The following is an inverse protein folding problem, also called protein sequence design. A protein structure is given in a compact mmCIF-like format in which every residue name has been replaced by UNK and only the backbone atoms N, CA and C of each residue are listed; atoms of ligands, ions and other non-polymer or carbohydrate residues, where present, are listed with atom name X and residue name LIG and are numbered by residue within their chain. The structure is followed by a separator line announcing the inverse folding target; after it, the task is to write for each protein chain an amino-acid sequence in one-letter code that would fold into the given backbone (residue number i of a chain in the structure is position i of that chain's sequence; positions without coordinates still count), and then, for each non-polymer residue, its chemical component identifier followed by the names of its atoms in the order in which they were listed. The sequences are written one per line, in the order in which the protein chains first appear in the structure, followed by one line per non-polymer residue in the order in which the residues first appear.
data_IF_278861966811
#
_entry.id   IF_278861966811
#
_cell.length_a   1.000
_cell.length_b   1.000
_cell.length_c   1.000
_cell.angle_alpha   90.00
_cell.angle_beta   90.00
_cell.angle_gamma   90.00
#
_symmetry.space_group_name_H-M   'P 1'
#
loop_
_entity.id
_entity.type
_entity.pdbx_description
1 polymer ?
#
# COMPACT_ATOMS: atom_id res chain seq x y z
N UNK A 1 12.71 19.50 9.63
CA UNK A 1 11.49 20.72 9.79
C UNK A 1 10.44 19.86 10.30
N UNK A 2 9.64 20.86 11.14
CA UNK A 2 8.34 20.48 11.99
C UNK A 2 7.57 21.22 11.67
N UNK A 3 6.29 21.33 11.39
CA UNK A 3 5.28 22.24 10.58
C UNK A 3 4.14 21.45 11.10
N UNK A 4 3.00 22.62 11.97
CA UNK A 4 1.54 21.97 12.41
C UNK A 4 0.74 22.42 11.10
N UNK A 5 -0.30 21.79 10.53
CA UNK A 5 -1.50 22.50 9.64
C UNK A 5 -2.34 21.79 9.92
N UNK A 6 -3.91 22.04 9.58
CA UNK A 6 -4.93 21.10 9.40
C UNK A 6 -4.76 20.77 7.99
N UNK A 7 -5.17 19.59 7.64
CA UNK A 7 -5.16 18.84 6.63
C UNK A 7 -6.56 19.10 6.20
N UNK A 8 -7.03 19.84 5.11
CA UNK A 8 -8.15 19.78 4.27
C UNK A 8 -8.14 18.89 2.98
N UNK A 9 -7.60 18.18 1.86
CA UNK A 9 -7.63 17.68 1.28
C UNK A 9 -6.67 16.46 1.05
N UNK A 10 -6.66 15.21 0.65
CA UNK A 10 -5.23 14.75 -0.09
C UNK A 10 -5.51 13.67 -1.38
N UNK A 11 -4.59 14.42 -2.09
CA UNK A 11 -4.53 13.41 -3.13
C UNK A 11 -3.20 12.46 -3.41
N UNK A 12 -3.37 11.20 -4.58
CA UNK A 12 -2.04 10.53 -4.72
C UNK A 12 -1.67 10.68 -6.36
N UNK A 13 -0.87 10.92 -6.64
CA UNK A 13 0.13 11.30 -7.66
C UNK A 13 0.83 10.55 -7.71
N UNK A 14 1.28 9.94 -9.30
CA UNK A 14 2.38 9.64 -9.40
C UNK A 14 3.03 10.86 -10.75
N UNK A 15 4.41 10.73 -9.88
CA UNK A 15 5.35 12.06 -10.49
C UNK A 15 6.79 10.75 -10.66
N UNK A 16 7.18 11.32 -12.25
CA UNK A 16 8.71 10.20 -12.80
C UNK A 16 7.65 9.15 -12.12
N UNK A 17 7.09 8.56 -12.26
CA UNK A 17 7.42 7.10 -11.66
C UNK A 17 6.89 6.42 -9.87
N UNK A 18 7.51 7.56 -9.87
CA UNK A 18 7.05 7.43 -8.31
C UNK A 18 6.04 7.95 -7.07
N UNK A 19 5.49 7.04 -6.58
CA UNK A 19 3.77 7.51 -5.81
C UNK A 19 4.67 9.36 -4.55
N UNK A 20 3.38 9.51 -4.59
CA UNK A 20 3.35 11.02 -3.41
C UNK A 20 2.02 10.90 -3.30
N UNK A 21 2.15 11.22 -1.84
CA UNK A 21 0.69 11.30 -1.11
C UNK A 21 0.79 13.14 -0.55
N UNK A 22 -0.26 14.05 -1.47
CA UNK A 22 -0.22 15.29 -1.35
C UNK A 22 -1.15 15.59 -0.05
N UNK A 23 -0.87 16.26 0.46
CA UNK A 23 -1.18 16.53 2.13
C UNK A 23 -1.72 18.28 1.86
N UNK A 24 -2.87 18.68 1.70
CA UNK A 24 -3.29 20.02 1.15
C UNK A 24 -3.82 20.67 2.50
N UNK A 25 -3.62 22.10 3.00
CA UNK A 25 -3.97 22.27 4.11
C UNK A 25 -3.91 23.97 4.64
N UNK A 26 -4.24 24.14 5.73
CA UNK A 26 -3.51 25.39 6.14
C UNK A 26 -3.04 25.43 7.49
N UNK A 27 -1.91 26.35 7.41
CA UNK A 27 -0.88 25.92 8.85
C UNK A 27 -1.34 27.09 9.95
N UNK A 28 -1.20 27.40 10.83
CA UNK A 28 -1.08 27.81 12.34
C UNK A 28 -1.12 29.75 12.06
N UNK A 29 -0.19 30.07 10.69
CA UNK A 29 -0.73 31.43 10.30
C UNK A 29 -2.24 31.74 9.07
N UNK A 30 -2.81 30.51 9.03
CA UNK A 30 -3.86 31.17 7.96
C UNK A 30 -3.37 30.66 6.57
N UNK A 31 -1.80 30.46 6.15
CA UNK A 31 -1.04 30.16 5.11
C UNK A 31 -1.56 28.82 4.44
N UNK A 32 -1.54 28.72 3.23
CA UNK A 32 -2.13 27.48 2.72
C UNK A 32 -0.87 26.80 2.53
N UNK A 33 -0.59 25.64 2.79
CA UNK A 33 0.63 24.33 2.34
C UNK A 33 0.45 23.24 1.57
N UNK A 34 1.11 22.70 0.78
CA UNK A 34 0.97 21.59 0.86
C UNK A 34 2.11 20.68 1.31
N UNK A 35 2.10 19.83 1.90
CA UNK A 35 3.39 18.55 1.90
C UNK A 35 3.27 17.71 1.71
N UNK A 36 4.39 17.36 1.18
CA UNK A 36 4.28 15.93 0.06
C UNK A 36 5.18 15.05 0.64
N UNK A 37 4.44 13.67 0.72
CA UNK A 37 4.84 12.77 1.23
C UNK A 37 5.50 11.47 -0.06
N UNK A 38 6.49 11.28 -0.25
CA UNK A 38 7.11 10.50 -1.00
C UNK A 38 7.79 9.00 -0.50
N UNK A 39 7.68 8.78 0.72
CA UNK A 39 7.67 7.39 1.57
C UNK A 39 6.87 6.50 1.43
N UNK A 40 5.66 6.80 1.03
CA UNK A 40 4.43 5.97 1.54
C UNK A 40 4.34 4.96 0.37
N UNK A 41 4.50 3.79 0.50
CA UNK A 41 4.69 2.83 -0.81
C UNK A 41 3.07 2.06 -0.83
N UNK A 42 2.18 2.24 -1.76
CA UNK A 42 0.98 1.40 -1.58
C UNK A 42 0.97 -0.20 -1.10
N UNK A 43 0.28 -0.68 -0.79
CA UNK A 43 -0.04 -2.23 -0.64
C UNK A 43 -1.75 -2.66 -0.39
N UNK A 44 -1.63 -3.75 -0.38
CA UNK A 44 -2.96 -4.63 -0.03
C UNK A 44 -2.59 -5.57 0.72
N UNK A 45 -3.83 -6.62 1.13
CA UNK A 45 -3.56 -7.68 1.36
C UNK A 45 -4.30 -8.98 1.23
N UNK A 46 -3.11 -9.46 0.73
CA UNK A 46 -4.25 -11.13 0.31
C UNK A 46 -4.62 -11.79 1.76
N UNK A 47 -5.59 -12.20 2.19
CA UNK A 47 -6.37 -12.73 3.30
C UNK A 47 -6.22 -14.30 3.06
N UNK A 48 -5.68 -15.64 4.45
CA UNK A 48 -5.21 -16.74 4.15
C UNK A 48 -6.75 -16.98 4.51
N UNK A 49 -7.32 -18.19 4.21
CA UNK A 49 -8.39 -19.20 4.49
C UNK A 49 -7.41 -20.12 5.82
N UNK A 50 -8.40 -20.01 7.08
CA UNK A 50 -7.90 -21.22 8.18
C UNK A 50 -7.09 -22.34 7.55
N UNK A 51 -6.37 -22.69 8.30
CA UNK A 51 -5.18 -24.04 8.06
C UNK A 51 -4.43 -24.02 6.53
N UNK A 52 -4.39 -22.78 6.33
CA UNK A 52 -3.23 -22.66 4.91
C UNK A 52 -2.34 -22.23 5.52
N UNK A 53 -1.70 -23.05 4.72
CA UNK A 53 0.24 -22.85 5.46
C UNK A 53 0.24 -21.02 4.13
N UNK A 54 0.90 -20.04 5.04
CA UNK A 54 1.60 -18.97 4.67
C UNK A 54 2.32 -18.54 3.55
N UNK A 55 3.19 -20.08 3.37
CA UNK A 55 4.77 -20.13 3.03
C UNK A 55 4.32 -20.38 1.58
N UNK A 56 3.58 -21.55 1.61
CA UNK A 56 2.75 -21.90 0.21
C UNK A 56 2.28 -20.80 -0.72
N UNK A 57 1.40 -20.30 -0.17
CA UNK A 57 0.61 -19.04 -0.85
C UNK A 57 1.98 -18.10 -1.56
N UNK A 58 2.50 -18.09 -0.54
CA UNK A 58 3.92 -16.89 -0.87
C UNK A 58 4.84 -17.12 -1.84
N UNK A 59 4.98 -18.66 -1.97
CA UNK A 59 6.06 -19.16 -3.21
C UNK A 59 5.05 -18.86 -4.69
N UNK A 60 3.62 -19.76 -4.08
CA UNK A 60 2.68 -19.06 -5.35
C UNK A 60 2.48 -17.80 -5.96
N UNK A 61 2.44 -16.51 -5.01
CA UNK A 61 2.43 -15.51 -5.68
C UNK A 61 3.90 -14.97 -5.90
N UNK A 62 4.89 -15.85 -5.73
CA UNK A 62 6.70 -15.33 -6.07
C UNK A 62 6.26 -15.92 -7.52
N UNK A 63 5.90 -17.09 -8.07
CA UNK A 63 5.87 -17.79 -9.08
C UNK A 63 5.21 -16.99 -10.32
N UNK A 64 3.75 -16.01 -9.65
CA UNK A 64 3.42 -14.82 -10.70
C UNK A 64 4.11 -13.61 -10.31
N UNK A 65 5.65 -13.51 -9.86
CA UNK A 65 6.43 -12.16 -10.40
C UNK A 65 6.45 -11.82 -11.35
N UNK A 66 6.86 -12.23 -12.49
CA UNK A 66 6.78 -12.23 -14.08
C UNK A 66 5.73 -11.34 -14.58
N UNK A 67 4.91 -11.33 -13.69
CA UNK A 67 3.24 -10.58 -13.73
C UNK A 67 3.62 -9.52 -13.03
N UNK A 68 4.33 -9.16 -12.28
CA UNK A 68 4.38 -8.72 -10.90
C UNK A 68 5.08 -7.53 -11.30
N UNK A 69 5.69 -6.00 -10.59
CA UNK A 69 6.70 -5.36 -11.34
C UNK A 69 8.09 -5.89 -9.99
N UNK A 70 8.94 -5.67 -10.62
CA UNK A 70 9.97 -6.03 -9.64
C UNK A 70 10.40 -5.81 -8.45
N UNK A 71 10.08 -4.93 -7.50
CA UNK A 71 9.91 -4.22 -6.56
C UNK A 71 9.01 -4.65 -5.70
N UNK A 72 8.01 -4.93 -6.25
CA UNK A 72 6.81 -5.77 -5.23
C UNK A 72 7.42 -6.42 -4.26
N UNK A 73 7.02 -6.00 -3.28
CA UNK A 73 7.26 -6.24 -1.59
C UNK A 73 6.72 -7.56 -1.19
N UNK A 74 6.88 -8.46 -0.36
CA UNK A 74 5.94 -9.08 0.32
C UNK A 74 6.03 -9.68 1.38
N UNK A 75 5.34 -9.68 2.07
CA UNK A 75 5.06 -10.21 4.05
C UNK A 75 4.32 -10.81 4.66
N UNK A 76 4.27 -12.07 5.44
CA UNK A 76 3.38 -12.60 5.60
C UNK A 76 3.40 -11.71 7.53
N UNK A 77 2.09 -11.54 7.45
CA UNK A 77 1.36 -10.46 8.67
C UNK A 77 0.44 -11.13 9.45
N UNK A 78 0.16 -10.60 10.71
CA UNK A 78 -0.59 -11.26 11.31
C UNK A 78 -1.37 -9.83 11.99
N UNK A 79 -2.65 -9.89 11.42
CA UNK A 79 -3.92 -8.66 11.34
C UNK A 79 -5.43 -9.47 11.91
N UNK A 80 -5.98 -8.02 12.64
CA UNK A 80 -7.24 -8.30 12.85
C UNK A 80 -8.29 -8.34 11.80
N UNK A 81 -9.22 -9.20 11.61
CA UNK A 81 -10.43 -8.90 10.55
C UNK A 81 -11.80 -9.09 11.18
N UNK A 82 -12.79 -8.22 11.43
CA UNK A 82 -13.90 -7.88 12.84
C UNK A 82 -13.26 -8.75 13.51
N UNK A 83 -12.28 -8.36 14.35
CA UNK A 83 -11.96 -8.86 15.42
C UNK A 83 -10.81 -10.16 15.58
N UNK A 84 -11.35 -10.81 14.72
CA UNK A 84 -10.94 -12.42 14.68
C UNK A 84 -9.31 -12.05 14.47
N UNK A 85 -8.41 -12.82 15.22
CA UNK A 85 -6.97 -12.84 14.20
C UNK A 85 -6.90 -14.00 12.71
N UNK A 86 -6.33 -12.96 11.71
CA UNK A 86 -5.72 -13.61 10.66
C UNK A 86 -4.58 -13.73 10.03
N UNK A 87 -3.93 -14.81 9.11
CA UNK A 87 -2.96 -14.58 8.85
C UNK A 87 -2.97 -13.95 7.23
N UNK A 88 -2.44 -13.16 6.88
CA UNK A 88 -2.38 -12.21 5.60
C UNK A 88 -0.91 -12.13 5.14
N UNK A 89 -0.81 -12.01 3.74
CA UNK A 89 0.41 -11.45 3.34
C UNK A 89 -0.22 -10.16 2.54
N UNK A 90 0.76 -9.25 2.82
CA UNK A 90 0.76 -7.67 2.75
C UNK A 90 1.94 -7.68 1.27
N UNK A 91 1.73 -6.85 0.41
CA UNK A 91 1.99 -6.80 -1.08
C UNK A 91 1.83 -5.60 -1.09
N UNK A 92 3.20 -5.00 -1.49
CA UNK A 92 3.52 -3.61 -1.45
C UNK A 92 3.69 -3.66 -2.99
N UNK A 93 2.96 -2.66 -3.28
CA UNK A 93 3.02 -1.90 -4.98
C UNK A 93 3.66 -0.75 -5.16
N UNK A 94 4.05 -0.69 -6.60
CA UNK A 94 4.71 0.32 -6.93
C UNK A 94 3.73 1.43 -6.96
N UNK A 95 2.54 1.02 -7.57
CA UNK A 95 1.74 2.09 -8.64
C UNK A 95 -0.02 1.78 -8.15
N UNK A 96 -0.27 2.19 -6.96
CA UNK A 96 -1.51 2.07 -6.66
C UNK A 96 -3.20 1.34 -7.89
N UNK A 97 -2.34 2.19 -9.13
CA UNK A 97 -3.66 1.67 -10.47
C UNK A 97 -2.78 0.07 -10.58
N UNK A 98 -1.99 -0.21 -10.60
CA UNK A 98 -1.50 -1.87 -10.54
C UNK A 98 -2.00 -2.53 -9.57
N UNK A 99 -3.21 -1.74 -8.36
CA UNK A 99 -3.72 -2.95 -7.24
C UNK A 99 -4.97 -3.41 -7.82
N UNK A 100 -5.91 -3.23 -8.75
CA UNK A 100 -7.03 -3.79 -9.49
C UNK A 100 -6.12 -5.17 -10.29
N UNK A 101 -5.46 -4.77 -10.97
CA UNK A 101 -4.64 -5.94 -11.90
C UNK A 101 -4.06 -7.04 -11.21
N UNK A 102 -3.74 -6.57 -10.32
CA UNK A 102 -2.54 -7.20 -9.07
C UNK A 102 -3.61 -8.51 -8.19
N UNK A 103 -4.56 -7.89 -7.79
CA UNK A 103 -5.82 -8.60 -7.29
C UNK A 103 -6.78 -9.02 -8.21
N UNK A 104 -7.23 -9.07 -9.23
CA UNK A 104 -7.27 -10.12 -10.14
C UNK A 104 -6.65 -11.17 -10.83
N UNK A 105 -5.40 -11.20 -10.05
CA UNK A 105 -4.87 -12.82 -10.62
C UNK A 105 -5.35 -13.70 -9.93
N UNK A 106 -6.30 -14.30 -10.48
CA UNK A 106 -6.61 -15.75 -10.17
C UNK A 106 -5.49 -16.61 -10.60
N UNK A 107 -5.25 -17.48 -9.52
CA UNK A 107 -4.59 -18.70 -9.30
C UNK A 107 -5.04 -19.74 -9.84
#
# INVERSE_FOLDING_TARGET
MKERFWLLDLNYEVKEGEPEIWLWGVNEEGSRILVIDRGFQPYFYLLLQEGVDPKTVLEGVEALRSRLHPSTRMEVVERKLFGKPVKAIKIYCQDPDSIPQYASLEG
#
